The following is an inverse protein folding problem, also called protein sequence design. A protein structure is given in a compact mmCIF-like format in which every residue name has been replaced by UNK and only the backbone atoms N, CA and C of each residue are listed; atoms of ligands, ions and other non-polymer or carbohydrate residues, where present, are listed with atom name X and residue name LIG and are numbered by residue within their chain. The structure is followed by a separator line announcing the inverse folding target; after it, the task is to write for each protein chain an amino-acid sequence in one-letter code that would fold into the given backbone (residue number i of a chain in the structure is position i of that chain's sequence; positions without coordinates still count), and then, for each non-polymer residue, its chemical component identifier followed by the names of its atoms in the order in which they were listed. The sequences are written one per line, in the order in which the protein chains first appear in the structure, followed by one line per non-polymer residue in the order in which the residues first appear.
data_IF_057143571739
#
_entry.id   IF_057143571739
#
_cell.length_a   1.000
_cell.length_b   1.000
_cell.length_c   1.000
_cell.angle_alpha   90.00
_cell.angle_beta   90.00
_cell.angle_gamma   90.00
#
_symmetry.space_group_name_H-M   'P 1'
#
loop_
_entity.id
_entity.type
_entity.pdbx_description
1 polymer ?
#
# COMPACT_ATOMS: atom_id res chain seq x y z
N UNK A 1 -20.81 -45.62 -1.69
CA UNK A 1 -20.19 -44.67 -2.35
C UNK A 1 -20.62 -43.17 -1.61
N UNK A 2 -19.82 -42.37 -1.13
CA UNK A 2 -20.15 -41.33 -0.85
C UNK A 2 -20.21 -40.09 -2.38
N UNK A 3 -21.07 -39.93 -2.49
CA UNK A 3 -21.41 -38.64 -3.31
C UNK A 3 -20.02 -37.30 -2.77
N UNK A 4 -19.87 -37.14 -3.86
CA UNK A 4 -18.64 -35.88 -3.93
C UNK A 4 -19.61 -34.54 -4.35
N UNK A 5 -20.43 -33.84 -3.74
CA UNK A 5 -20.98 -32.83 -3.60
C UNK A 5 -20.12 -31.81 -3.94
N UNK A 6 -20.09 -32.05 -5.69
CA UNK A 6 -19.44 -30.45 -6.07
C UNK A 6 -19.95 -29.12 -5.74
N UNK A 7 -19.58 -28.48 -4.55
CA UNK A 7 -20.30 -27.18 -4.60
C UNK A 7 -20.02 -26.26 -5.71
N UNK A 8 -21.34 -25.61 -6.12
CA UNK A 8 -20.83 -24.81 -7.33
C UNK A 8 -19.77 -23.62 -7.34
N UNK A 9 -19.04 -23.61 -8.38
CA UNK A 9 -18.32 -22.58 -8.15
C UNK A 9 -18.95 -21.08 -8.45
N UNK A 10 -19.07 -20.86 -7.00
CA UNK A 10 -19.58 -19.24 -6.97
C UNK A 10 -18.81 -18.34 -8.13
N UNK A 11 -19.54 -17.68 -8.97
CA UNK A 11 -19.32 -16.90 -9.87
C UNK A 11 -18.12 -15.62 -9.28
N UNK A 12 -16.96 -15.60 -9.81
CA UNK A 12 -15.40 -14.50 -9.38
C UNK A 12 -15.86 -13.68 -9.86
N UNK A 13 -16.77 -13.03 -9.43
CA UNK A 13 -17.21 -11.25 -9.67
C UNK A 13 -16.58 -10.30 -8.56
N UNK A 14 -16.25 -10.95 -7.64
CA UNK A 14 -15.39 -9.43 -7.02
C UNK A 14 -13.75 -10.14 -7.88
N UNK A 15 -13.21 -10.95 -8.22
CA UNK A 15 -11.96 -10.71 -8.96
C UNK A 15 -11.83 -9.84 -10.39
N UNK A 16 -13.49 -10.08 -11.20
CA UNK A 16 -13.55 -9.02 -11.87
C UNK A 16 -13.68 -7.95 -11.53
N UNK A 17 -14.34 -7.42 -10.33
CA UNK A 17 -14.34 -6.02 -10.15
C UNK A 17 -13.46 -5.59 -9.68
N UNK A 18 -12.05 -5.87 -9.03
CA UNK A 18 -11.14 -5.65 -8.64
C UNK A 18 -10.09 -5.57 -9.68
N UNK A 19 -10.27 -6.55 -10.38
CA UNK A 19 -9.71 -6.01 -12.15
C UNK A 19 -9.65 -4.65 -12.99
N UNK A 20 -10.90 -4.59 -12.46
CA UNK A 20 -11.99 -3.35 -13.08
C UNK A 20 -11.49 -2.14 -12.69
N UNK A 21 -11.50 -2.02 -11.29
CA UNK A 21 -10.82 -1.45 -10.54
C UNK A 21 -9.34 -0.96 -10.91
N UNK A 22 -8.58 -1.78 -10.81
CA UNK A 22 -7.02 -2.20 -11.18
C UNK A 22 -6.64 -0.79 -12.72
N UNK A 23 -7.79 -1.65 -13.88
CA UNK A 23 -7.49 -0.99 -15.07
C UNK A 23 -7.89 0.30 -15.03
N UNK A 24 -9.35 0.75 -14.09
CA UNK A 24 -9.60 2.56 -13.96
C UNK A 24 -8.56 2.97 -13.61
N UNK A 25 -8.05 2.49 -12.39
CA UNK A 25 -7.12 2.95 -11.40
C UNK A 25 -5.40 3.51 -12.28
N UNK A 26 -5.35 2.41 -12.89
CA UNK A 26 -4.23 2.63 -13.64
C UNK A 26 -4.19 3.77 -15.22
N UNK A 27 -5.52 3.65 -15.67
CA UNK A 27 -6.02 4.67 -16.91
C UNK A 27 -5.65 5.99 -15.95
N UNK A 28 -6.48 6.28 -14.64
CA UNK A 28 -6.49 7.78 -14.34
C UNK A 28 -4.69 8.15 -14.40
N UNK A 29 -4.09 7.28 -13.61
CA UNK A 29 -2.60 7.29 -13.05
C UNK A 29 -1.48 7.61 -14.67
N UNK A 30 -1.82 6.81 -15.38
CA UNK A 30 -0.70 6.51 -16.53
C UNK A 30 -1.69 7.91 -17.79
N UNK A 31 -2.90 8.35 -17.91
CA UNK A 31 -3.31 9.52 -18.73
C UNK A 31 -2.24 10.61 -18.41
N UNK A 32 -1.58 10.71 -19.74
CA UNK A 32 -0.95 11.97 -20.07
C UNK A 32 0.35 12.12 -19.01
N UNK A 33 1.06 10.85 -18.36
CA UNK A 33 1.73 11.35 -17.60
C UNK A 33 3.01 12.36 -17.89
N UNK A 34 3.48 12.24 -19.28
CA UNK A 34 3.94 13.27 -19.54
C UNK A 34 3.75 14.52 -19.77
N UNK A 35 2.97 14.93 -19.18
CA UNK A 35 2.42 15.90 -19.95
C UNK A 35 3.10 17.54 -19.49
N UNK A 36 3.24 17.22 -17.97
CA UNK A 36 3.96 18.28 -17.79
C UNK A 36 5.77 17.71 -17.88
N UNK A 37 6.20 18.62 -18.68
CA UNK A 37 7.78 18.04 -18.84
C UNK A 37 8.85 18.98 -17.76
N UNK A 38 8.23 19.11 -16.49
CA UNK A 38 8.82 19.72 -15.55
C UNK A 38 8.71 19.14 -14.61
N UNK A 39 9.62 19.30 -13.48
CA UNK A 39 9.95 19.08 -12.19
C UNK A 39 8.59 19.73 -11.18
N UNK A 40 7.59 19.12 -10.51
CA UNK A 40 6.46 19.44 -9.71
C UNK A 40 6.55 19.11 -8.27
N UNK A 41 6.84 19.96 -7.52
CA UNK A 41 6.73 20.12 -5.92
C UNK A 41 8.40 19.07 -5.46
N UNK A 42 7.77 18.26 -5.03
CA UNK A 42 9.08 18.11 -4.03
C UNK A 42 10.02 16.53 -5.27
N UNK A 43 9.35 16.58 -6.36
CA UNK A 43 9.98 15.72 -7.72
C UNK A 43 11.00 16.25 -7.98
N UNK A 44 11.60 17.64 -7.59
CA UNK A 44 12.87 18.47 -7.80
C UNK A 44 13.73 17.86 -6.78
N UNK A 45 13.21 17.26 -5.72
CA UNK A 45 14.29 16.55 -4.94
C UNK A 45 14.70 15.07 -5.24
N UNK A 46 13.34 14.28 -5.02
CA UNK A 46 13.40 12.84 -5.71
C UNK A 46 13.92 12.49 -6.59
N UNK A 47 13.54 13.01 -8.17
CA UNK A 47 14.36 12.54 -9.34
C UNK A 47 15.95 12.66 -9.36
N UNK A 48 16.14 14.22 -8.66
CA UNK A 48 17.10 14.69 -8.57
C UNK A 48 17.79 14.06 -8.20
N UNK A 49 17.32 13.16 -6.42
CA UNK A 49 18.37 11.73 -5.58
C UNK A 49 17.94 10.61 -6.73
N UNK A 50 17.34 10.60 -7.25
CA UNK A 50 17.15 8.95 -8.03
C UNK A 50 18.33 9.12 -9.22
N UNK A 51 18.54 10.08 -10.00
CA UNK A 51 19.77 10.73 -10.95
C UNK A 51 21.12 10.53 -9.90
N UNK A 52 21.16 11.41 -9.52
CA UNK A 52 22.43 11.23 -8.55
C UNK A 52 22.86 9.49 -8.16
N UNK A 53 22.07 8.66 -7.99
CA UNK A 53 22.44 7.55 -7.59
C UNK A 53 22.81 6.82 -9.06
N UNK A 54 22.02 7.40 -10.01
CA UNK A 54 22.69 6.55 -11.26
C UNK A 54 23.98 7.17 -11.79
N UNK A 55 24.43 8.03 -11.44
CA UNK A 55 25.76 8.95 -11.75
C UNK A 55 26.14 9.00 -10.48
N UNK A 56 26.54 8.63 -9.70
CA UNK A 56 27.33 8.06 -8.47
C UNK A 56 28.16 9.59 -7.66
N UNK A 57 26.77 10.40 -7.96
CA UNK A 57 27.06 11.85 -7.52
C UNK A 57 26.66 11.97 -6.21
N UNK A 58 27.62 12.36 -5.39
CA UNK A 58 27.17 12.73 -3.95
C UNK A 58 26.32 13.32 -3.15
N UNK A 59 25.44 13.36 -2.69
CA UNK A 59 24.24 14.42 -1.96
C UNK A 59 23.89 13.90 -0.55
N UNK A 60 23.38 15.04 0.22
CA UNK A 60 22.29 14.74 1.33
C UNK A 60 21.34 14.65 0.93
N UNK A 61 20.56 13.54 2.20
CA UNK A 61 19.23 13.56 2.28
C UNK A 61 18.81 13.03 3.73
N UNK A 62 17.62 13.89 4.37
CA UNK A 62 17.46 13.62 5.53
C UNK A 62 16.86 12.23 6.03
N UNK A 63 16.59 11.46 4.60
CA UNK A 63 15.30 10.49 4.56
C UNK A 63 16.16 9.29 4.25
N UNK A 64 15.43 8.29 5.07
CA UNK A 64 16.01 6.66 4.70
C UNK A 64 15.84 6.64 2.99
N UNK A 65 16.74 6.04 2.41
CA UNK A 65 16.79 5.84 0.69
C UNK A 65 15.90 5.17 -0.04
N UNK A 66 15.41 4.12 0.69
CA UNK A 66 14.76 3.07 0.03
C UNK A 66 13.64 3.73 -1.69
N UNK A 67 12.88 5.03 -1.13
CA UNK A 67 11.95 5.45 -2.87
C UNK A 67 12.83 5.67 -3.77
N UNK A 68 14.07 6.61 -3.10
CA UNK A 68 15.10 7.15 -4.20
C UNK A 68 15.56 6.14 -5.48
N UNK A 69 16.07 4.73 -4.03
CA UNK A 69 16.43 3.61 -5.21
C UNK A 69 15.26 3.15 -6.12
N UNK A 70 13.89 2.87 -5.24
CA UNK A 70 12.89 2.51 -6.36
C UNK A 70 12.71 3.25 -7.24
N UNK A 71 12.75 4.74 -7.22
CA UNK A 71 13.01 5.97 -8.69
C UNK A 71 13.63 5.60 -9.19
N UNK A 72 15.35 5.65 -8.82
CA UNK A 72 15.85 5.09 -9.80
C UNK A 72 16.42 4.51 -10.55
N UNK A 73 15.98 3.12 -10.32
CA UNK A 73 15.60 1.93 -10.70
C UNK A 73 14.27 2.13 -11.83
N UNK A 74 13.33 2.81 -11.26
CA UNK A 74 12.02 3.47 -13.01
C UNK A 74 13.05 4.23 -13.73
N UNK A 75 13.98 4.82 -13.46
CA UNK A 75 14.38 5.94 -14.51
C UNK A 75 15.59 5.40 -15.16
N UNK A 76 15.88 4.28 -14.45
CA UNK A 76 17.11 3.84 -15.61
C UNK A 76 16.55 2.47 -16.43
N UNK A 77 15.25 1.75 -16.17
CA UNK A 77 13.99 1.15 -16.82
C UNK A 77 13.59 1.78 -17.44
N UNK A 78 13.04 2.56 -17.32
CA UNK A 78 12.17 3.62 -18.11
C UNK A 78 13.04 4.32 -19.18
N UNK A 79 14.42 4.65 -19.29
CA UNK A 79 15.40 5.18 -20.54
C UNK A 79 15.62 4.12 -20.92
N UNK A 80 15.47 2.65 -21.34
CA UNK A 80 15.16 1.92 -22.30
C UNK A 80 13.75 2.13 -23.03
N UNK A 81 12.87 2.63 -22.43
CA UNK A 81 11.44 1.69 -23.11
C UNK A 81 11.42 3.03 -24.09
N UNK A 82 10.68 2.55 -25.20
CA UNK A 82 10.40 3.06 -26.58
C UNK A 82 9.23 4.28 -26.02
N UNK A 83 8.84 4.84 -24.96
CA UNK A 83 8.02 5.93 -24.72
C UNK A 83 8.20 6.97 -24.57
N UNK A 84 7.55 8.24 -24.68
CA UNK A 84 8.06 9.62 -24.73
C UNK A 84 9.35 10.14 -24.82
N UNK A 85 10.22 9.59 -25.71
CA UNK A 85 11.32 9.90 -25.86
C UNK A 85 11.91 11.45 -26.43
N UNK A 86 10.80 11.63 -27.18
CA UNK A 86 11.02 13.35 -27.43
C UNK A 86 10.77 14.23 -26.98
N UNK A 87 10.24 13.80 -25.68
CA UNK A 87 9.50 14.74 -24.26
C UNK A 87 10.45 14.42 -23.50
N UNK A 88 11.41 14.99 -23.03
CA UNK A 88 12.88 15.43 -22.49
C UNK A 88 13.24 16.30 -21.87
N UNK A 89 13.44 16.25 -20.35
CA UNK A 89 14.36 17.88 -19.46
C UNK A 89 15.73 17.26 -18.92
N UNK A 90 16.51 18.51 -18.54
CA UNK A 90 17.58 18.56 -17.84
C UNK A 90 17.38 18.40 -16.78
N UNK A 91 16.28 18.72 -15.93
CA UNK A 91 15.89 19.02 -14.77
C UNK A 91 16.62 18.38 -13.62
N UNK A 92 16.87 16.91 -13.67
CA UNK A 92 16.74 15.71 -12.83
C UNK A 92 18.71 15.94 -12.68
N UNK A 93 19.60 16.65 -13.50
CA UNK A 93 20.76 17.03 -13.86
C UNK A 93 21.73 16.10 -15.14
N UNK A 94 20.24 14.93 -15.43
CA UNK A 94 20.55 14.32 -16.84
C UNK A 94 19.28 14.33 -17.80
N UNK A 95 19.62 14.32 -19.14
CA UNK A 95 18.13 14.24 -19.75
C UNK A 95 17.46 13.14 -19.78
N UNK A 96 16.64 13.41 -19.12
CA UNK A 96 15.24 12.24 -19.00
C UNK A 96 14.66 12.43 -19.04
N UNK A 97 13.07 12.00 -19.85
CA UNK A 97 12.16 12.27 -20.13
C UNK A 97 11.29 11.77 -18.83
N UNK A 98 9.84 12.28 -18.36
CA UNK A 98 9.24 12.36 -17.17
C UNK A 98 8.74 11.25 -17.16
N UNK A 99 8.34 10.33 -18.12
CA UNK A 99 7.68 8.84 -18.17
C UNK A 99 8.47 8.19 -17.45
N UNK A 100 10.31 8.27 -17.72
CA UNK A 100 10.98 7.52 -16.91
C UNK A 100 11.04 7.13 -15.85
N UNK A 101 10.88 8.59 -15.00
CA UNK A 101 10.93 8.51 -13.48
C UNK A 101 9.77 8.73 -12.32
N UNK A 102 8.43 9.29 -13.55
CA UNK A 102 7.02 8.55 -13.10
C UNK A 102 6.60 7.34 -13.29
N UNK A 103 6.55 6.80 -14.18
CA UNK A 103 6.26 5.24 -14.33
C UNK A 103 5.71 4.19 -13.46
N UNK A 104 6.36 4.62 -12.82
CA UNK A 104 6.77 2.75 -11.39
C UNK A 104 5.81 3.98 -10.34
N UNK A 105 6.23 5.05 -10.00
CA UNK A 105 5.01 5.93 -9.09
C UNK A 105 3.43 5.50 -9.66
N UNK A 106 3.40 5.67 -10.99
CA UNK A 106 1.53 5.44 -11.27
C UNK A 106 1.79 4.05 -11.58
N UNK A 107 2.59 2.95 -11.61
CA UNK A 107 1.95 1.55 -11.29
C UNK A 107 1.87 1.16 -9.90
N UNK A 108 2.42 1.82 -9.10
CA UNK A 108 2.95 1.58 -7.44
C UNK A 108 1.04 2.22 -7.29
N UNK A 109 0.98 3.35 -7.45
CA UNK A 109 -0.48 3.40 -6.96
C UNK A 109 -1.74 3.45 -7.15
N UNK A 110 -1.46 2.33 -8.52
CA UNK A 110 -2.86 2.10 -9.31
C UNK A 110 -2.79 0.81 -8.60
N UNK A 111 -2.80 -0.02 -7.56
CA UNK A 111 -2.22 -1.05 -6.79
C UNK A 111 -2.64 -0.84 -5.13
N UNK A 112 -2.55 0.50 -4.93
CA UNK A 112 -3.32 1.29 -3.69
C UNK A 112 -5.08 1.09 -3.26
N UNK A 113 -5.64 1.48 -4.78
CA UNK A 113 -7.15 0.70 -4.63
C UNK A 113 -7.12 -0.66 -4.18
N UNK A 114 -6.34 -1.70 -4.65
CA UNK A 114 -6.48 -3.07 -4.18
C UNK A 114 -5.93 -3.32 -2.90
N UNK A 115 -5.23 -3.04 -2.73
CA UNK A 115 -4.98 -3.03 -0.87
C UNK A 115 -5.85 -2.47 -0.27
N UNK A 116 -6.10 -1.16 -0.44
CA UNK A 116 -7.47 -0.63 0.82
C UNK A 116 -8.16 -1.73 0.56
N UNK A 117 -9.26 -2.13 -0.56
CA UNK A 117 -10.22 -3.07 -0.44
C UNK A 117 -9.84 -4.47 0.08
N UNK A 118 -8.70 -4.88 -0.09
CA UNK A 118 -8.43 -5.98 0.55
C UNK A 118 -8.66 -6.06 2.10
N UNK A 119 -7.76 -5.05 2.44
CA UNK A 119 -8.22 -4.21 3.96
C UNK A 119 -9.62 -4.45 4.10
N UNK A 120 -10.63 -3.74 3.27
CA UNK A 120 -11.82 -3.27 3.64
C UNK A 120 -12.31 -4.70 3.47
N UNK A 121 -11.79 -6.23 2.93
CA UNK A 121 -12.84 -6.87 3.19
C UNK A 121 -12.66 -7.77 4.06
N UNK A 122 -11.17 -8.17 4.70
CA UNK A 122 -10.60 -8.62 5.55
C UNK A 122 -11.38 -7.80 7.11
N UNK A 123 -11.56 -6.56 7.01
CA UNK A 123 -12.24 -6.24 8.41
C UNK A 123 -13.84 -6.31 8.37
N UNK A 124 -14.47 -6.26 6.74
CA UNK A 124 -16.19 -6.69 7.06
C UNK A 124 -16.43 -7.93 6.40
N UNK A 125 -15.39 -8.66 5.52
CA UNK A 125 -15.76 -9.76 5.47
C UNK A 125 -16.75 -9.81 4.13
N UNK A 126 -17.18 -8.55 3.78
CA UNK A 126 -18.37 -8.32 2.75
C UNK A 126 -17.38 -7.60 1.47
N UNK A 127 -17.93 -8.44 0.36
CA UNK A 127 -17.33 -7.95 -0.93
C UNK A 127 -17.72 -7.10 -1.70
N UNK A 128 -18.81 -6.10 -1.23
CA UNK A 128 -19.42 -5.26 -1.81
C UNK A 128 -18.47 -3.96 -0.83
N UNK A 129 -18.28 -4.05 0.16
CA UNK A 129 -17.51 -2.91 1.03
C UNK A 129 -16.14 -3.21 0.21
N UNK A 130 -15.70 -4.08 0.20
CA UNK A 130 -14.04 -4.38 -0.58
C UNK A 130 -13.77 -3.61 -2.37
N UNK A 131 -14.93 -3.61 -2.99
CA UNK A 131 -15.10 -3.10 -4.15
C UNK A 131 -15.62 -1.32 -3.70
N UNK A 132 -16.47 -1.26 -2.97
CA UNK A 132 -16.50 0.12 -3.30
C UNK A 132 -15.35 1.08 -2.16
N UNK A 133 -14.49 0.71 -1.53
CA UNK A 133 -13.67 1.01 -0.68
C UNK A 133 -12.22 1.71 -1.48
N UNK A 134 -11.67 0.12 -3.02
CA UNK A 134 -11.34 0.24 -3.95
C UNK A 134 -11.63 1.45 -4.68
N UNK A 135 -13.06 1.17 -5.31
CA UNK A 135 -13.38 2.65 -5.93
C UNK A 135 -13.12 3.69 -5.69
N UNK A 136 -13.09 4.26 -4.34
CA UNK A 136 -12.90 5.69 -3.95
C UNK A 136 -11.64 5.46 -3.87
N UNK A 137 -10.88 4.82 -3.34
CA UNK A 137 -9.62 5.02 -2.81
C UNK A 137 -8.90 5.09 -4.44
N UNK A 138 -9.62 4.68 -5.41
CA UNK A 138 -8.71 4.59 -7.06
C UNK A 138 -9.30 6.64 -7.59
N UNK A 139 -10.29 6.68 -7.10
CA UNK A 139 -10.83 8.51 -7.88
C UNK A 139 -10.38 9.61 -6.61
N UNK A 140 -9.62 8.84 -5.60
CA UNK A 140 -8.56 9.66 -4.34
C UNK A 140 -7.58 10.73 -5.16
N UNK A 141 -8.26 12.48 -4.88
CA UNK A 141 -7.15 12.98 -5.27
C UNK A 141 -5.99 13.04 -5.15
N UNK A 142 -5.29 12.74 -3.61
CA UNK A 142 -4.41 13.15 -2.97
C UNK A 142 -3.81 11.79 -3.84
N UNK A 143 -4.38 10.46 -4.01
CA UNK A 143 -3.67 9.55 -3.84
C UNK A 143 -3.33 9.76 -5.74
N UNK A 144 -4.26 10.21 -6.43
CA UNK A 144 -3.99 10.76 -7.77
C UNK A 144 -2.67 11.42 -7.98
N UNK A 145 -2.46 12.33 -7.31
CA UNK A 145 -1.48 13.37 -7.48
C UNK A 145 -0.35 12.56 -6.82
N UNK A 146 -0.55 12.38 -5.78
CA UNK A 146 0.96 11.56 -5.26
C UNK A 146 1.53 9.84 -6.34
N UNK A 147 0.84 9.74 -6.74
CA UNK A 147 0.89 8.37 -7.57
C UNK A 147 1.74 9.05 -9.00
N UNK A 148 1.40 10.21 -9.58
CA UNK A 148 1.36 10.55 -10.92
C UNK A 148 2.91 11.53 -11.09
N UNK A 149 3.81 11.75 -9.95
CA UNK A 149 4.65 12.64 -10.02
C UNK A 149 5.60 11.59 -9.11
N UNK A 150 6.91 11.65 -9.71
CA UNK A 150 8.00 10.82 -8.77
C UNK A 150 8.39 10.98 -7.07
N UNK A 151 7.42 10.81 -6.50
CA UNK A 151 7.19 11.31 -4.49
C UNK A 151 6.90 10.01 -3.94
N UNK A 152 7.80 10.66 -3.39
CA UNK A 152 8.48 9.04 -2.13
C UNK A 152 6.40 8.85 -1.32
N UNK A 153 6.10 9.51 -1.03
CA UNK A 153 5.12 9.22 -0.29
C UNK A 153 3.74 8.04 -0.90
N UNK A 154 3.93 7.90 -2.00
CA UNK A 154 3.08 6.54 -2.69
C UNK A 154 3.60 4.87 -2.20
N UNK A 155 4.83 4.81 -2.24
CA UNK A 155 5.83 4.04 -2.03
C UNK A 155 5.65 3.66 -0.26
N UNK A 156 5.86 4.68 0.66
CA UNK A 156 5.55 4.94 1.88
C UNK A 156 4.21 4.51 2.46
N UNK A 157 2.91 4.46 1.86
CA UNK A 157 1.43 4.31 1.82
C UNK A 157 1.70 2.73 1.52
N UNK A 158 1.84 2.72 0.60
CA UNK A 158 1.54 1.44 -0.03
C UNK A 158 1.79 0.00 0.97
N UNK A 159 3.15 0.06 0.96
CA UNK A 159 4.33 -0.85 1.73
C UNK A 159 3.79 -0.76 3.44
N UNK A 160 3.13 -0.02 4.24
CA UNK A 160 2.45 0.56 5.11
C UNK A 160 1.14 -0.55 5.51
N UNK A 161 0.13 -0.12 4.12
CA UNK A 161 -1.22 -0.53 3.73
C UNK A 161 -0.66 -2.01 3.76
N UNK A 162 -0.07 -2.29 2.96
CA UNK A 162 0.41 -3.91 2.81
C UNK A 162 1.11 -4.51 4.23
N UNK A 163 1.67 -4.19 5.03
CA UNK A 163 2.03 -4.54 6.73
C UNK A 163 0.47 -4.41 7.32
N UNK A 164 -0.31 -3.86 7.12
CA UNK A 164 -1.88 -3.76 7.74
C UNK A 164 -2.94 -4.65 7.22
N UNK A 165 -2.65 -5.15 5.59
CA UNK A 165 -3.15 -6.09 5.15
C UNK A 165 -2.61 -7.21 5.87
N UNK A 166 -1.53 -7.92 5.08
CA UNK A 166 -0.53 -9.54 5.83
C UNK A 166 -0.87 -9.24 7.73
N UNK A 167 -0.85 -8.38 8.29
CA UNK A 167 -1.26 -8.67 9.77
C UNK A 167 -2.32 -9.10 9.87
N UNK A 168 -3.59 -8.21 9.34
CA UNK A 168 -4.93 -9.03 9.24
C UNK A 168 -5.21 -10.43 8.85
N UNK A 169 -4.29 -10.65 7.42
CA UNK A 169 -4.32 -12.08 7.29
C UNK A 169 -3.75 -13.60 7.83
N UNK A 170 -2.60 -12.65 8.38
CA UNK A 170 -1.98 -13.37 9.64
C UNK A 170 -2.90 -13.55 10.87
N UNK A 171 -3.86 -12.49 11.52
CA UNK A 171 -4.63 -12.85 12.48
C UNK A 171 -5.92 -14.26 12.35
N UNK A 172 -6.24 -14.07 10.71
CA UNK A 172 -7.43 -15.31 10.47
C UNK A 172 -6.49 -15.92 9.99
N UNK A 173 -4.81 -16.53 10.02
CA UNK A 173 -4.33 -17.53 9.03
C UNK A 173 -4.21 -19.29 10.15
N UNK A 174 -4.03 -20.01 9.93
CA UNK A 174 -3.69 -21.24 10.57
C UNK A 174 -1.93 -21.07 11.28
N UNK A 175 -1.59 -21.88 12.58
CA UNK A 175 -0.73 -21.33 13.17
C UNK A 175 0.64 -21.52 11.80
N UNK A 176 0.51 -22.51 10.94
CA UNK A 176 2.01 -22.85 10.37
C UNK A 176 2.02 -21.67 9.23
N UNK A 177 0.92 -21.05 8.37
CA UNK A 177 0.79 -19.61 7.81
C UNK A 177 1.16 -18.40 8.40
N UNK A 178 0.39 -18.49 9.91
CA UNK A 178 0.56 -17.24 10.14
C UNK A 178 1.95 -16.55 10.40
N UNK A 179 3.28 -17.46 10.46
CA UNK A 179 4.62 -16.80 10.83
C UNK A 179 4.92 -16.03 9.38
N UNK A 180 4.87 -16.81 8.18
CA UNK A 180 4.61 -16.44 6.70
C UNK A 180 3.84 -14.80 6.55
N UNK A 181 2.69 -14.92 7.16
CA UNK A 181 2.17 -13.23 6.95
C UNK A 181 2.15 -12.28 7.97
N UNK A 182 2.97 -12.84 8.65
CA UNK A 182 3.76 -11.68 9.93
C UNK A 182 5.22 -11.10 9.71
N UNK A 183 5.88 -12.24 9.09
CA UNK A 183 6.72 -12.07 8.15
C UNK A 183 7.26 -11.03 7.20
N UNK A 184 5.58 -11.09 6.70
CA UNK A 184 5.53 -10.64 5.34
C UNK A 184 5.14 -8.70 5.73
N UNK A 185 4.01 -9.00 7.00
CA UNK A 185 3.79 -7.65 7.22
C UNK A 185 5.09 -6.30 8.01
N UNK A 186 5.94 -7.71 8.74
CA UNK A 186 7.05 -7.03 9.28
C UNK A 186 7.80 -6.36 8.35
N UNK A 187 8.21 -6.71 6.91
CA UNK A 187 9.00 -6.20 6.20
C UNK A 187 8.20 -4.62 5.29
N UNK A 188 6.64 -5.10 5.16
CA UNK A 188 5.83 -3.97 4.63
C UNK A 188 5.90 -2.79 5.43
N UNK A 189 5.78 -3.06 6.92
CA UNK A 189 6.04 -1.94 8.23
C UNK A 189 7.38 -1.66 8.09
N UNK A 190 8.63 -2.44 8.14
CA UNK A 190 10.22 -2.12 8.10
C UNK A 190 10.72 -1.14 6.95
N UNK A 191 10.02 -1.69 5.91
CA UNK A 191 9.95 -0.57 4.06
C UNK A 191 9.55 0.31 4.34
N UNK A 192 8.56 0.47 4.82
CA UNK A 192 7.61 2.24 4.52
C UNK A 192 8.34 2.78 5.50
N UNK A 193 8.99 2.34 6.95
CA UNK A 193 9.84 3.64 7.40
C UNK A 193 10.97 3.42 7.26
N UNK A 194 11.83 2.55 6.27
CA UNK A 194 13.19 3.02 5.11
C UNK A 194 12.61 3.66 3.87
N UNK A 195 11.35 4.17 3.34
CA UNK A 195 10.94 5.28 2.82
C UNK A 195 11.29 6.98 3.27
N UNK A 196 10.61 6.62 4.72
CA UNK A 196 10.60 8.01 5.48
C UNK A 196 10.26 7.66 6.99
N UNK A 197 11.08 8.46 7.89
CA UNK A 197 10.93 8.19 9.55
C UNK A 197 9.13 7.81 10.09
N UNK A 198 8.26 9.06 8.93
CA UNK A 198 6.76 8.69 9.23
C UNK A 198 6.36 7.78 9.13
N UNK A 199 6.77 6.58 8.47
CA UNK A 199 6.48 5.20 7.57
C UNK A 199 6.62 4.75 9.23
N UNK A 200 7.03 4.83 9.98
CA UNK A 200 6.85 4.20 11.35
C UNK A 200 5.23 4.73 11.89
N UNK A 201 4.68 5.34 11.54
CA UNK A 201 3.20 5.81 11.77
C UNK A 201 2.70 4.48 11.58
N UNK A 202 3.15 3.29 10.66
CA UNK A 202 2.09 2.59 10.38
C UNK A 202 1.87 1.55 11.02
N UNK A 203 3.33 1.20 11.95
CA UNK A 203 3.42 0.18 12.80
C UNK A 203 3.08 0.80 14.25
N UNK A 204 3.25 2.01 14.35
CA UNK A 204 2.11 2.88 16.02
C UNK A 204 1.11 2.26 15.78
N UNK A 205 -0.03 2.32 14.12
CA UNK A 205 -0.85 2.21 14.38
C UNK A 205 -1.39 0.94 14.66
N UNK A 206 -0.64 -0.45 14.28
CA UNK A 206 -0.76 -1.74 14.68
C UNK A 206 -0.74 -2.16 16.18
N UNK A 207 0.23 -1.55 16.92
CA UNK A 207 0.24 -1.06 18.07
C UNK A 207 -1.01 -0.97 19.05
N UNK A 208 -1.18 0.36 18.40
CA UNK A 208 -2.51 1.36 19.19
C UNK A 208 -3.61 0.32 18.90
N UNK A 209 -3.79 -0.24 17.57
CA UNK A 209 -5.57 -1.41 17.65
C UNK A 209 -5.00 -2.74 18.29
N UNK A 210 -3.83 -2.77 18.41
CA UNK A 210 -3.82 -4.11 19.39
C UNK A 210 -3.84 -3.81 20.90
N UNK A 211 -3.49 -3.00 21.15
CA UNK A 211 -3.71 -2.46 22.67
C UNK A 211 -5.17 -2.33 22.94
N UNK A 212 -5.72 -1.48 22.02
CA UNK A 212 -7.26 -1.24 22.09
C UNK A 212 -7.98 -2.40 22.22
N UNK A 213 -7.87 -3.48 21.48
CA UNK A 213 -8.27 -4.96 21.42
C UNK A 213 -8.32 -5.42 22.52
N UNK A 214 -6.67 -5.77 23.43
CA UNK A 214 -6.59 -6.32 24.68
C UNK A 214 -7.16 -5.06 25.70
N UNK A 215 -7.34 -4.45 26.00
CA UNK A 215 -7.99 -3.04 26.93
C UNK A 215 -9.57 -3.85 26.90
N UNK A 216 -10.12 -3.80 25.41
CA UNK A 216 -11.67 -4.47 25.08
C UNK A 216 -11.87 -5.42 25.99
N UNK A 217 -11.14 -6.50 25.41
CA UNK A 217 -10.87 -7.79 25.87
C UNK A 217 -11.05 -8.23 27.43
N UNK A 218 -9.87 -7.72 28.23
CA UNK A 218 -9.88 -7.30 29.62
C UNK A 218 -11.20 -6.50 30.18
N UNK A 219 -11.85 -5.44 29.95
CA UNK A 219 -12.86 -5.52 30.17
C UNK A 219 -14.20 -6.35 30.34
N UNK A 220 -14.34 -6.92 29.15
CA UNK A 220 -15.46 -8.26 29.10
C UNK A 220 -15.43 -9.33 29.69
N UNK A 221 -13.61 -9.48 30.15
CA UNK A 221 -13.98 -10.58 31.00
C UNK A 221 -13.94 -10.33 32.34
N UNK A 222 -13.62 -9.11 32.81
CA UNK A 222 -14.19 -8.26 34.22
C UNK A 222 -15.39 -8.23 34.12
N UNK A 223 -16.38 -7.50 33.55
CA UNK A 223 -17.89 -7.91 33.80
C UNK A 223 -18.00 -9.31 33.21
N UNK A 224 -17.99 -10.18 32.68
CA UNK A 224 -18.57 -11.57 32.99
C UNK A 224 -18.22 -12.54 34.32
N UNK A 225 -17.02 -11.87 35.34
CA UNK A 225 -16.78 -12.35 36.69
C UNK A 225 -17.32 -11.92 37.22
N UNK A 226 -18.01 -10.50 37.77
CA UNK A 226 -18.51 -10.20 38.37
C UNK A 226 -20.36 -10.44 38.13
N UNK A 227 -20.56 -10.95 36.97
CA UNK A 227 -21.94 -11.42 37.07
C UNK A 227 -22.08 -12.63 37.24
N UNK A 228 -21.49 -13.40 36.99
CA UNK A 228 -20.99 -15.19 37.89
C UNK A 228 -21.41 -14.81 38.94
N UNK A 229 -20.86 -14.00 40.35
CA UNK A 229 -20.73 -14.25 41.51
C UNK A 229 -21.94 -13.41 42.03
N UNK A 230 -22.76 -12.56 41.26
CA UNK A 230 -23.59 -11.81 41.91
C UNK A 230 -25.09 -12.95 41.62
N UNK A 231 -24.75 -14.02 40.17
CA UNK A 231 -26.06 -15.01 40.29
C UNK A 231 -25.66 -16.11 41.16
N UNK A 232 -24.46 -16.43 42.07
CA UNK A 232 -24.20 -17.81 42.80
C UNK A 232 -24.39 -16.93 44.22
N UNK A 233 -24.31 -15.76 44.68
CA UNK A 233 -24.79 -15.22 46.02
C UNK A 233 -26.23 -15.03 46.14
N UNK A 234 -27.11 -14.66 45.18
CA UNK A 234 -28.61 -15.08 45.67
C UNK A 234 -29.68 -16.39 45.11
N UNK A 235 -28.36 -17.78 45.32
CA UNK A 235 -28.53 -18.68 44.89
C UNK A 235 -28.50 -19.39 46.78
N UNK A 236 -27.66 -19.04 47.52
CA UNK A 236 -27.32 -19.71 49.02
C UNK A 236 -27.69 -18.89 49.54
#
# INVERSE_FOLDING_TARGET
MPSTRKFPRRFPWLAIAMVAVFAFSAGLRFWQLSRFNTLVFDEVYYAKFANNYLTQTQFFNAHPPLSQYIIAIAMWLGGHMPIDRDIVNGLTGSLHSPWSYRWLNALTGSFVPLVVGGIAYQLSDRRSYAVIAAIFAAADGLFLVESRYALNNIYLVILGLLGHWFLLIALKAPKKKRYLWLTLAGIGFGASAAIKWNGLGFLLGAYLLWIVGWVVKRIREQGVGSREQRTGRDKG
#
